data_IF_027140141795
#
_entry.id   IF_027140141795
#
_cell.length_a   1.000
_cell.length_b   1.000
_cell.length_c   1.000
_cell.angle_alpha   90.00
_cell.angle_beta   90.00
_cell.angle_gamma   90.00
#
_symmetry.space_group_name_H-M   'P 1'
#
loop_
_entity.id
_entity.type
_entity.pdbx_description
1 polymer ?
#
# COMPACT_ATOMS: atom_id res chain seq x y z
N UNK A 1 -65.12 -51.58 35.85
CA UNK A 1 -63.87 -52.37 35.23
C UNK A 1 -63.21 -50.98 34.43
N UNK A 2 -62.10 -49.95 35.12
CA UNK A 2 -61.86 -49.51 34.90
C UNK A 2 -59.89 -50.07 34.19
N UNK A 3 -59.83 -49.36 32.66
CA UNK A 3 -58.50 -49.61 32.07
C UNK A 3 -57.02 -49.32 32.61
N UNK A 4 -56.48 -50.27 32.77
CA UNK A 4 -55.00 -50.08 33.53
C UNK A 4 -53.56 -49.35 32.73
N UNK A 5 -54.51 -48.75 31.36
CA UNK A 5 -52.78 -48.48 30.65
C UNK A 5 -52.65 -46.80 30.24
N UNK A 6 -53.94 -45.89 30.72
CA UNK A 6 -53.65 -44.57 30.58
C UNK A 6 -52.89 -44.02 31.26
N UNK A 7 -51.65 -44.11 30.56
CA UNK A 7 -50.62 -42.90 31.19
C UNK A 7 -50.48 -41.88 30.36
N UNK A 8 -50.97 -40.85 31.14
CA UNK A 8 -51.18 -39.19 30.62
C UNK A 8 -49.81 -38.73 30.61
N UNK A 9 -48.80 -38.48 29.81
CA UNK A 9 -47.91 -37.83 29.13
C UNK A 9 -47.97 -36.05 29.14
N UNK A 10 -47.75 -35.51 30.07
CA UNK A 10 -47.39 -34.63 30.09
C UNK A 10 -45.42 -33.93 29.53
N UNK A 11 -45.79 -33.28 28.66
CA UNK A 11 -44.33 -32.54 28.45
C UNK A 11 -44.04 -31.79 29.47
N UNK A 12 -42.50 -31.94 29.82
CA UNK A 12 -41.64 -31.14 30.70
C UNK A 12 -41.75 -29.97 30.14
N UNK A 13 -41.68 -28.85 30.81
CA UNK A 13 -41.46 -27.44 30.95
C UNK A 13 -40.35 -27.20 29.79
N UNK A 14 -39.94 -26.52 29.06
CA UNK A 14 -38.69 -25.93 28.23
C UNK A 14 -37.69 -25.22 29.10
N UNK A 15 -36.24 -25.85 29.42
CA UNK A 15 -35.35 -25.52 30.57
C UNK A 15 -35.47 -24.00 30.10
N UNK A 16 -35.20 -23.27 31.08
CA UNK A 16 -35.19 -21.54 31.40
C UNK A 16 -33.89 -21.21 30.03
N UNK A 17 -34.27 -20.28 29.40
CA UNK A 17 -32.94 -19.93 28.53
C UNK A 17 -32.12 -19.24 29.09
N UNK A 18 -31.04 -20.18 29.06
CA UNK A 18 -29.79 -19.53 29.75
C UNK A 18 -29.50 -18.11 29.59
N UNK A 19 -29.49 -17.09 30.39
CA UNK A 19 -29.45 -15.86 30.55
C UNK A 19 -27.91 -15.53 30.07
N UNK A 20 -27.88 -15.18 28.85
CA UNK A 20 -26.50 -14.73 28.18
C UNK A 20 -25.42 -14.41 29.09
N UNK A 21 -24.29 -14.90 29.22
CA UNK A 21 -23.10 -14.54 30.15
C UNK A 21 -22.71 -13.19 30.08
N UNK A 22 -21.97 -12.66 30.81
CA UNK A 22 -21.57 -11.07 31.05
C UNK A 22 -20.66 -11.04 29.81
N UNK A 23 -20.26 -12.00 29.36
CA UNK A 23 -19.21 -12.27 28.13
C UNK A 23 -20.12 -12.01 26.55
N UNK A 24 -21.31 -12.97 26.49
CA UNK A 24 -22.20 -12.22 25.38
C UNK A 24 -23.20 -11.00 25.33
N UNK A 25 -23.62 -10.51 26.86
CA UNK A 25 -23.42 -8.96 27.10
C UNK A 25 -22.67 -7.84 26.61
N UNK A 26 -21.51 -8.22 27.35
CA UNK A 26 -20.43 -7.48 26.28
C UNK A 26 -19.97 -7.22 25.22
N UNK A 27 -20.08 -8.67 24.17
CA UNK A 27 -20.29 -8.94 22.64
C UNK A 27 -20.88 -7.95 21.97
N UNK A 28 -22.70 -7.53 22.67
CA UNK A 28 -23.44 -6.83 22.56
C UNK A 28 -23.34 -5.32 22.80
N UNK A 29 -22.37 -4.77 23.20
CA UNK A 29 -22.50 -3.61 23.87
C UNK A 29 -20.90 -3.19 23.33
N UNK A 30 -20.46 -3.25 22.29
CA UNK A 30 -19.61 -2.14 22.17
C UNK A 30 -20.19 -1.46 21.69
N UNK A 31 -20.25 -0.08 22.66
CA UNK A 31 -20.57 1.02 22.31
C UNK A 31 -19.38 1.44 21.56
N UNK A 32 -19.40 1.84 20.25
CA UNK A 32 -18.37 2.32 19.17
C UNK A 32 -17.96 4.01 19.34
N UNK A 33 -17.92 4.55 20.79
CA UNK A 33 -18.18 6.08 20.83
C UNK A 33 -16.91 6.76 19.47
N UNK A 34 -16.05 5.42 19.05
CA UNK A 34 -16.02 6.00 17.93
C UNK A 34 -16.22 6.80 16.07
N UNK A 35 -17.60 6.08 16.69
CA UNK A 35 -18.67 7.01 15.72
C UNK A 35 -19.30 8.16 15.93
N UNK A 36 -19.45 8.26 17.34
CA UNK A 36 -20.09 9.27 17.68
C UNK A 36 -19.84 10.61 16.95
N UNK A 37 -20.69 11.43 16.69
CA UNK A 37 -20.11 12.52 15.74
C UNK A 37 -20.11 12.53 14.24
N UNK A 38 -20.22 11.56 13.93
CA UNK A 38 -20.40 11.51 12.10
C UNK A 38 -21.27 12.07 11.62
N UNK A 39 -21.14 12.32 10.47
CA UNK A 39 -22.40 12.63 9.50
C UNK A 39 -23.25 11.46 8.56
N UNK A 40 -24.13 11.15 8.60
CA UNK A 40 -24.83 9.45 8.20
C UNK A 40 -24.03 9.10 6.61
N UNK A 41 -23.21 10.05 5.67
CA UNK A 41 -22.34 9.95 4.87
C UNK A 41 -20.67 9.46 5.16
N UNK A 42 -20.71 10.09 6.27
CA UNK A 42 -19.19 9.88 6.54
C UNK A 42 -19.30 8.64 7.28
N UNK A 43 -20.14 7.81 7.99
CA UNK A 43 -20.69 6.92 8.81
C UNK A 43 -21.02 5.47 7.68
N UNK A 44 -21.53 5.77 6.93
CA UNK A 44 -22.17 4.72 5.70
C UNK A 44 -20.24 4.70 4.88
N UNK A 45 -19.88 5.53 5.24
CA UNK A 45 -18.32 5.27 4.30
C UNK A 45 -17.57 4.54 5.32
N UNK A 46 -17.56 4.59 7.07
CA UNK A 46 -16.83 3.72 7.72
C UNK A 46 -17.28 2.92 8.04
N UNK A 47 -18.86 2.05 8.03
CA UNK A 47 -19.52 0.81 8.12
C UNK A 47 -19.52 -0.05 6.59
N UNK A 48 -19.27 0.85 5.32
CA UNK A 48 -19.17 -0.04 4.57
C UNK A 48 -18.14 -0.41 4.10
N UNK A 49 -17.87 -2.17 4.70
CA UNK A 49 -16.39 -3.12 4.81
C UNK A 49 -16.01 -3.72 3.29
N UNK A 50 -17.08 -3.77 2.94
CA UNK A 50 -16.85 -4.59 1.80
C UNK A 50 -16.85 -4.31 0.37
N UNK A 51 -15.67 -4.98 -0.58
CA UNK A 51 -15.63 -4.81 -1.90
C UNK A 51 -14.56 -3.07 -1.79
N UNK A 52 -14.80 -2.62 -2.81
CA UNK A 52 -14.13 -1.35 -3.10
C UNK A 52 -15.07 -0.25 -3.02
N UNK A 53 -14.25 0.86 -2.20
CA UNK A 53 -14.71 2.07 -1.48
C UNK A 53 -13.73 3.28 -2.61
N UNK A 54 -14.71 4.21 -2.57
CA UNK A 54 -14.22 5.53 -3.51
C UNK A 54 -14.99 6.34 -2.83
N UNK A 55 -14.52 7.01 -1.17
CA UNK A 55 -14.72 8.35 -0.72
C UNK A 55 -14.74 9.51 -1.85
N UNK A 56 -15.21 10.18 -2.29
CA UNK A 56 -14.86 11.94 -2.69
C UNK A 56 -15.74 12.76 -1.86
N UNK A 57 -14.68 13.47 -1.33
CA UNK A 57 -14.54 14.85 -0.52
C UNK A 57 -14.04 16.01 -0.75
N UNK A 58 -14.77 17.27 -0.27
CA UNK A 58 -13.94 18.41 -0.39
C UNK A 58 -13.04 18.43 0.70
N UNK A 59 -11.99 19.67 0.45
CA UNK A 59 -11.50 20.24 1.47
C UNK A 59 -11.71 20.67 2.78
N UNK A 60 -11.59 19.93 3.74
CA UNK A 60 -11.85 19.88 5.22
C UNK A 60 -13.38 19.15 5.70
N UNK A 61 -13.79 18.50 4.70
CA UNK A 61 -14.64 17.65 5.09
C UNK A 61 -14.90 16.03 5.63
N UNK A 62 -13.67 16.16 6.09
CA UNK A 62 -13.39 15.36 7.39
C UNK A 62 -12.60 14.30 6.57
N UNK A 63 -12.46 13.71 5.43
CA UNK A 63 -11.72 12.09 4.65
C UNK A 63 -10.56 11.52 5.72
N UNK A 64 -9.72 12.15 6.20
CA UNK A 64 -8.47 11.65 7.13
C UNK A 64 -9.73 10.99 8.41
N UNK A 65 -10.35 12.15 9.23
CA UNK A 65 -11.29 11.23 9.84
C UNK A 65 -12.28 10.14 10.06
N UNK A 66 -12.50 9.98 8.85
CA UNK A 66 -13.43 8.97 7.98
C UNK A 66 -12.05 8.08 8.07
N UNK A 67 -11.06 7.82 7.45
CA UNK A 67 -10.41 7.03 7.15
C UNK A 67 -9.72 6.05 8.51
N UNK A 68 -8.98 7.16 9.11
CA UNK A 68 -8.69 6.79 10.53
C UNK A 68 -9.85 5.80 11.40
N UNK A 69 -10.72 6.53 11.59
CA UNK A 69 -12.27 6.11 12.21
C UNK A 69 -12.58 4.88 11.13
N UNK A 70 -12.85 4.42 10.80
CA UNK A 70 -13.14 3.66 9.76
C UNK A 70 -12.13 2.28 9.69
N UNK A 71 -10.46 2.73 10.13
CA UNK A 71 -9.45 1.63 10.38
C UNK A 71 -9.85 1.30 12.23
N UNK A 72 -10.46 2.04 12.82
CA UNK A 72 -10.59 1.95 14.16
C UNK A 72 -12.17 1.22 14.01
N UNK A 73 -12.75 1.37 13.37
CA UNK A 73 -13.97 0.41 13.30
C UNK A 73 -13.89 -1.24 12.69
N UNK A 74 -13.34 -1.56 11.57
CA UNK A 74 -11.98 -2.84 10.85
C UNK A 74 -11.34 -3.41 12.49
N UNK A 75 -10.93 -2.62 13.21
CA UNK A 75 -10.15 -3.89 14.42
C UNK A 75 -10.85 -3.44 15.39
N UNK A 76 -11.54 -2.73 15.81
CA UNK A 76 -12.86 -2.74 16.75
C UNK A 76 -14.09 -4.13 16.46
N UNK A 77 -14.46 -4.47 15.09
CA UNK A 77 -15.08 -5.52 14.69
C UNK A 77 -14.33 -7.03 14.71
N UNK A 78 -13.14 -6.76 15.01
CA UNK A 78 -12.69 -7.72 14.37
C UNK A 78 -11.92 -8.73 13.53
N UNK A 79 -12.32 -7.54 12.08
CA UNK A 79 -12.20 -7.44 10.94
C UNK A 79 -11.26 -8.31 10.47
N UNK A 80 -10.35 -7.65 10.88
CA UNK A 80 -8.35 -7.60 10.42
C UNK A 80 -7.78 -7.01 11.74
N UNK A 81 -6.51 -7.93 11.84
CA UNK A 81 -5.78 -7.82 12.45
C UNK A 81 -5.32 -6.75 12.02
N UNK A 82 -4.42 -5.88 13.03
CA UNK A 82 -2.92 -4.60 12.53
C UNK A 82 -1.93 -4.59 11.66
N UNK A 83 -1.91 -5.97 11.89
CA UNK A 83 -0.84 -6.37 10.46
C UNK A 83 -0.94 -6.66 9.21
N UNK A 84 -2.97 -7.07 9.15
CA UNK A 84 -3.85 -6.72 7.44
C UNK A 84 -4.28 -6.37 7.23
N UNK A 85 -3.72 -4.91 7.84
CA UNK A 85 -4.43 -3.31 7.33
C UNK A 85 -3.22 -2.82 6.43
N UNK A 86 -3.42 -2.54 5.46
CA UNK A 86 -2.38 -1.51 4.75
C UNK A 86 -3.10 -0.33 4.61
N UNK A 87 -1.76 0.73 5.11
CA UNK A 87 -2.81 2.28 5.53
C UNK A 87 -1.46 3.64 4.65
N UNK A 88 -2.02 3.84 3.71
CA UNK A 88 -0.81 4.63 2.48
C UNK A 88 -1.27 6.50 2.66
N UNK A 89 -0.31 6.82 2.98
CA UNK A 89 -0.67 8.42 2.56
C UNK A 89 0.37 8.84 2.17
N UNK A 90 0.87 10.35 1.56
CA UNK A 90 1.68 10.88 1.22
C UNK A 90 2.99 11.47 1.82
N UNK A 91 2.41 11.70 3.70
CA UNK A 91 3.78 12.50 4.23
C UNK A 91 3.92 11.93 5.63
N UNK A 92 5.07 11.59 5.95
CA UNK A 92 5.44 11.17 7.25
C UNK A 92 4.80 11.77 8.67
N UNK A 93 4.27 13.26 8.45
CA UNK A 93 3.54 13.89 9.39
C UNK A 93 2.08 13.29 9.38
N UNK A 94 1.54 13.43 7.94
CA UNK A 94 0.26 12.62 8.00
C UNK A 94 -0.06 11.17 8.27
N UNK A 95 1.33 9.98 8.34
CA UNK A 95 1.11 8.93 8.78
C UNK A 95 1.33 8.63 10.32
N UNK A 96 2.06 9.62 11.25
CA UNK A 96 2.45 9.44 12.26
C UNK A 96 0.41 10.21 13.07
N UNK A 97 -0.09 11.57 12.20
CA UNK A 97 -1.43 11.99 12.71
C UNK A 97 -2.17 10.55 12.44
N UNK A 98 -2.22 10.13 11.88
CA UNK A 98 -3.22 8.75 11.26
C UNK A 98 -2.70 7.64 12.50
N UNK A 99 -1.95 7.64 12.44
CA UNK A 99 -1.43 6.35 13.65
C UNK A 99 -1.80 7.42 15.01
N UNK A 100 -1.83 8.13 15.54
CA UNK A 100 -2.07 9.11 16.81
C UNK A 100 -3.73 8.99 16.82
N UNK A 101 -4.40 9.13 15.96
CA UNK A 101 -5.98 9.10 15.95
C UNK A 101 -6.11 8.00 16.02
N UNK A 102 -5.54 7.33 15.83
CA UNK A 102 -6.08 5.31 15.83
C UNK A 102 -6.12 5.32 17.12
N UNK A 103 -4.89 5.28 17.68
CA UNK A 103 -4.57 5.33 19.08
C UNK A 103 -5.54 5.74 20.34
N UNK A 104 -5.97 6.82 19.61
CA UNK A 104 -6.92 7.31 20.67
C UNK A 104 -8.25 6.68 20.67
N UNK A 105 -8.45 6.18 19.51
CA UNK A 105 -9.69 5.30 19.16
C UNK A 105 -9.93 4.02 20.07
N UNK A 106 -9.05 3.86 19.71
CA UNK A 106 -8.84 1.52 19.80
C UNK A 106 -7.38 1.32 20.70
N UNK A 107 -7.05 2.18 21.45
CA UNK A 107 -5.78 1.63 22.46
C UNK A 107 -4.72 0.93 22.41
N UNK A 108 -4.22 0.30 22.71
CA UNK A 108 -2.54 -0.21 22.38
C UNK A 108 -2.83 -1.27 21.59
N UNK A 109 -3.88 -1.44 20.80
CA UNK A 109 -4.09 -2.42 19.34
C UNK A 109 -3.55 -1.40 18.44
N UNK A 110 -3.06 -0.18 18.20
CA UNK A 110 -2.59 0.68 17.71
C UNK A 110 -0.89 0.58 17.29
N UNK A 111 -0.37 0.15 18.31
CA UNK A 111 1.36 -0.17 18.32
C UNK A 111 1.67 -1.40 17.62
N UNK A 112 0.68 -1.75 17.50
CA UNK A 112 0.82 -3.24 16.17
C UNK A 112 0.61 -2.92 14.99
N UNK A 113 0.56 -1.43 14.42
CA UNK A 113 0.07 -1.31 12.77
C UNK A 113 1.29 -0.75 12.05
N UNK A 114 1.96 -2.34 11.99
CA UNK A 114 2.85 -2.30 10.93
C UNK A 114 3.10 -1.67 9.25
N UNK A 115 1.98 -1.35 8.69
CA UNK A 115 1.91 -1.12 7.18
C UNK A 115 0.87 0.06 7.45
N UNK A 116 1.15 0.96 8.34
CA UNK A 116 0.94 2.25 8.20
C UNK A 116 2.07 3.05 8.31
N UNK A 117 2.46 3.95 6.91
CA UNK A 117 3.03 4.80 6.20
C UNK A 117 2.97 5.48 4.98
N UNK A 118 4.04 6.22 4.80
CA UNK A 118 3.95 6.64 3.01
C UNK A 118 4.38 4.93 2.49
N UNK A 119 3.82 5.34 1.03
CA UNK A 119 4.44 4.65 -0.55
C UNK A 119 5.58 4.38 -0.08
N UNK A 120 6.67 5.44 -0.09
CA UNK A 120 8.33 4.77 0.52
C UNK A 120 8.65 4.26 1.35
N UNK A 121 8.09 4.51 2.45
CA UNK A 121 8.65 3.77 3.66
C UNK A 121 8.34 2.49 3.66
N UNK A 122 6.74 1.90 2.71
CA UNK A 122 6.18 0.71 2.84
C UNK A 122 6.74 -0.20 1.90
N UNK A 123 7.38 0.73 1.13
CA UNK A 123 8.31 0.16 -0.65
C UNK A 123 9.42 -0.24 0.34
N UNK A 124 10.21 0.63 0.80
CA UNK A 124 11.22 0.45 1.45
C UNK A 124 11.57 -0.90 2.72
N UNK A 125 10.34 -0.67 3.41
CA UNK A 125 10.07 -1.86 4.24
C UNK A 125 9.97 -2.50 3.62
N UNK A 126 9.37 -3.01 2.40
CA UNK A 126 9.04 -4.24 1.11
C UNK A 126 10.58 -4.84 0.93
N UNK A 127 11.12 -4.07 0.09
CA UNK A 127 12.79 -4.18 -0.05
C UNK A 127 13.99 -4.33 0.96
N UNK A 128 13.97 -4.09 1.84
CA UNK A 128 14.47 -4.99 3.28
C UNK A 128 14.31 -5.75 3.30
N UNK A 129 12.81 -6.39 3.61
CA UNK A 129 12.96 -8.00 4.03
C UNK A 129 13.36 -9.37 2.55
N UNK A 130 13.26 -8.53 1.00
CA UNK A 130 13.58 -9.25 0.29
C UNK A 130 14.84 -8.21 -0.77
N UNK A 131 15.73 -7.71 0.11
CA UNK A 131 16.86 -6.85 -0.20
C UNK A 131 17.56 -7.79 -2.07
N UNK A 132 17.88 -9.41 -1.74
CA UNK A 132 18.63 -9.89 -2.27
C UNK A 132 17.80 -10.83 -3.76
N UNK A 133 16.83 -10.16 -3.71
CA UNK A 133 15.67 -11.12 -4.86
C UNK A 133 16.09 -9.39 -5.97
N UNK A 134 16.01 -8.45 -5.75
CA UNK A 134 16.14 -6.97 -6.53
C UNK A 134 17.57 -6.82 -6.21
N UNK A 135 18.77 -7.90 -6.11
CA UNK A 135 19.89 -7.69 -6.25
C UNK A 135 21.02 -6.27 -5.17
N UNK A 136 19.99 -6.20 -3.74
CA UNK A 136 20.35 -5.02 -2.90
C UNK A 136 20.67 -5.83 -1.50
N UNK A 137 21.38 -5.65 -0.65
CA UNK A 137 21.13 -6.27 0.89
C UNK A 137 20.13 -5.51 1.27
N UNK A 138 19.83 -6.04 2.49
CA UNK A 138 18.97 -5.52 3.55
C UNK A 138 19.23 -4.12 4.26
N UNK A 139 20.56 -3.66 4.06
CA UNK A 139 21.28 -2.66 4.63
C UNK A 139 21.62 -1.14 3.98
N UNK A 140 21.31 -1.88 2.71
CA UNK A 140 21.51 -0.55 1.18
C UNK A 140 20.95 1.09 1.92
N UNK A 141 21.79 1.84 1.28
CA UNK A 141 21.35 3.10 1.91
C UNK A 141 20.64 3.70 0.54
N UNK A 142 19.85 5.10 1.08
CA UNK A 142 18.50 5.73 0.22
C UNK A 142 19.24 7.08 0.23
N UNK A 143 19.56 7.62 -1.03
CA UNK A 143 19.99 8.04 -1.77
C UNK A 143 19.01 9.72 -1.30
N UNK A 144 19.76 10.18 -1.09
CA UNK A 144 19.20 11.96 -1.45
C UNK A 144 18.89 12.73 -2.88
N UNK A 145 18.38 13.72 -2.87
CA UNK A 145 18.80 14.82 -4.26
C UNK A 145 20.34 15.21 -4.77
N UNK A 146 21.00 15.62 -3.57
CA UNK A 146 22.67 16.00 -4.09
C UNK A 146 23.28 14.51 -4.17
N UNK A 147 22.85 13.25 -3.62
CA UNK A 147 23.94 12.31 -3.87
C UNK A 147 23.37 12.06 -5.51
N UNK A 148 22.21 11.49 -5.80
CA UNK A 148 21.70 11.51 -6.94
C UNK A 148 22.72 12.50 -7.66
N UNK A 149 22.60 13.41 -7.88
CA UNK A 149 23.07 14.80 -8.65
C UNK A 149 24.25 14.09 -8.76
N UNK A 150 25.42 13.82 -7.69
CA UNK A 150 26.22 13.63 -7.62
C UNK A 150 27.24 12.66 -8.34
N UNK A 151 25.89 11.45 -8.30
CA UNK A 151 26.93 10.06 -9.05
C UNK A 151 26.25 10.29 -10.13
N UNK A 152 25.29 11.18 -10.93
CA UNK A 152 24.62 11.28 -12.42
C UNK A 152 25.98 11.98 -12.55
N UNK A 153 26.31 12.97 -12.00
CA UNK A 153 27.59 14.15 -12.85
C UNK A 153 28.90 13.42 -12.96
N UNK A 154 29.48 12.30 -12.37
CA UNK A 154 30.50 11.07 -12.40
C UNK A 154 30.00 10.43 -13.83
N UNK A 155 29.29 10.29 -13.78
CA UNK A 155 28.20 9.09 -14.93
C UNK A 155 28.45 10.08 -16.47
N UNK A 156 27.87 11.45 -16.18
CA UNK A 156 28.27 12.15 -17.42
C UNK A 156 29.22 12.55 -17.60
N UNK A 157 30.39 12.75 -17.11
CA UNK A 157 31.40 12.59 -16.76
C UNK A 157 32.48 11.51 -17.61
N UNK A 158 32.63 10.55 -17.18
CA UNK A 158 32.77 9.21 -17.32
C UNK A 158 32.47 9.12 -18.93
N UNK A 159 31.17 9.17 -19.52
CA UNK A 159 30.87 9.15 -21.11
C UNK A 159 31.20 10.34 -21.95
N UNK A 160 32.21 11.27 -21.50
CA UNK A 160 32.69 12.29 -22.15
C UNK A 160 31.55 13.11 -22.44
N UNK A 161 30.48 13.73 -21.71
CA UNK A 161 29.20 14.28 -21.74
C UNK A 161 29.78 15.71 -21.39
N UNK A 162 29.49 16.67 -22.12
CA UNK A 162 29.82 17.92 -21.51
C UNK A 162 28.60 18.54 -20.37
N UNK A 163 29.07 18.51 -19.20
CA UNK A 163 28.05 18.73 -18.04
C UNK A 163 27.56 20.60 -18.14
N UNK A 164 28.00 21.20 -18.85
CA UNK A 164 27.78 22.55 -18.65
C UNK A 164 26.56 22.63 -19.91
N UNK A 165 26.23 21.90 -21.01
CA UNK A 165 25.32 21.93 -21.07
C UNK A 165 24.56 20.74 -21.09
N UNK A 166 24.74 19.65 -20.62
CA UNK A 166 23.81 18.40 -19.99
C UNK A 166 24.05 18.56 -18.57
N UNK A 167 23.82 19.21 -17.74
CA UNK A 167 23.69 19.28 -16.14
C UNK A 167 23.26 17.64 -15.31
N UNK A 168 24.06 17.46 -14.37
CA UNK A 168 23.71 16.15 -13.70
C UNK A 168 22.37 16.39 -13.00
N UNK A 169 21.55 17.57 -13.00
CA UNK A 169 20.17 17.50 -12.39
C UNK A 169 19.22 17.23 -13.26
N UNK A 170 19.38 17.84 -14.89
CA UNK A 170 18.67 17.55 -15.49
C UNK A 170 18.37 16.13 -16.12
N UNK A 171 19.35 15.62 -16.19
CA UNK A 171 19.42 13.93 -15.99
C UNK A 171 18.50 13.24 -14.65
N UNK A 172 18.46 13.78 -13.64
CA UNK A 172 18.20 13.17 -12.47
C UNK A 172 16.26 13.44 -12.54
N UNK A 173 15.91 14.74 -13.13
CA UNK A 173 14.73 15.21 -13.19
C UNK A 173 14.29 14.28 -14.68
N UNK A 174 15.13 13.55 -15.29
CA UNK A 174 14.30 12.88 -16.52
C UNK A 174 13.82 11.18 -15.82
N UNK A 175 15.26 10.98 -15.34
CA UNK A 175 15.23 9.56 -14.66
C UNK A 175 14.08 9.50 -13.54
N UNK A 176 14.11 10.63 -12.48
CA UNK A 176 13.00 11.21 -11.34
C UNK A 176 11.26 10.70 -12.33
N UNK A 177 11.31 11.25 -14.08
CA UNK A 177 9.91 11.49 -14.21
C UNK A 177 9.45 9.86 -15.03
N UNK A 178 11.35 9.27 -15.18
CA UNK A 178 10.83 7.68 -16.06
C UNK A 178 9.93 7.09 -14.87
N UNK A 179 11.26 7.02 -13.53
CA UNK A 179 10.56 5.85 -12.56
C UNK A 179 9.41 6.33 -12.05
N UNK A 180 8.86 7.69 -11.86
CA UNK A 180 7.16 8.18 -11.56
C UNK A 180 6.12 7.65 -12.28
N UNK A 181 6.88 7.18 -13.87
CA UNK A 181 5.84 6.25 -14.75
C UNK A 181 5.85 5.22 -14.94
N UNK A 182 6.89 4.44 -13.92
CA UNK A 182 7.17 2.98 -13.35
C UNK A 182 7.93 2.24 -14.52
N UNK A 183 8.63 3.09 -15.47
CA UNK A 183 9.75 2.63 -16.43
C UNK A 183 11.34 2.42 -15.86
N UNK A 184 11.39 1.33 -16.04
CA UNK A 184 13.19 0.88 -16.14
C UNK A 184 13.32 1.17 -17.13
N UNK A 185 14.76 0.98 -17.22
CA UNK A 185 15.90 2.11 -18.54
C UNK A 185 15.68 0.81 -19.71
N UNK A 186 14.89 -0.53 -19.66
CA UNK A 186 14.79 -0.87 -21.03
C UNK A 186 13.69 -0.56 -21.35
N UNK A 187 12.58 0.08 -20.51
CA UNK A 187 10.76 0.56 -20.70
C UNK A 187 11.03 1.88 -21.40
N UNK A 188 11.94 2.86 -21.35
CA UNK A 188 11.78 4.27 -21.63
C UNK A 188 12.00 4.26 -23.24
N UNK A 189 10.90 4.65 -24.00
CA UNK A 189 10.25 5.13 -25.03
C UNK A 189 11.82 6.00 -25.97
N UNK A 190 12.18 5.59 -26.89
CA UNK A 190 13.40 5.96 -27.49
C UNK A 190 13.66 7.22 -27.69
N UNK A 191 12.47 8.14 -28.02
CA UNK A 191 12.50 9.20 -28.47
C UNK A 191 13.03 9.99 -27.29
N UNK A 192 12.70 9.68 -25.99
CA UNK A 192 12.35 10.50 -24.37
C UNK A 192 13.73 10.03 -24.07
N UNK A 193 14.52 8.68 -24.49
CA UNK A 193 15.76 8.99 -24.13
C UNK A 193 17.04 9.25 -25.10
N UNK A 194 16.17 9.84 -26.10
CA UNK A 194 17.22 10.34 -27.13
C UNK A 194 17.78 11.68 -26.67
N UNK A 195 16.87 12.54 -25.89
CA UNK A 195 16.71 13.84 -25.48
C UNK A 195 18.13 14.09 -24.63
N UNK A 196 18.44 13.62 -23.92
CA UNK A 196 19.65 14.05 -22.99
C UNK A 196 21.62 13.53 -24.03
N UNK A 197 22.03 14.14 -23.60
CA UNK A 197 23.78 13.63 -23.85
C UNK A 197 23.68 13.68 -25.59
N UNK A 198 23.21 13.79 -26.44
CA UNK A 198 23.15 13.14 -27.71
C UNK A 198 22.80 11.80 -27.39
N UNK A 199 21.83 11.32 -27.48
CA UNK A 199 20.87 10.16 -27.29
C UNK A 199 21.75 9.10 -26.47
N UNK A 200 22.02 9.74 -25.07
CA UNK A 200 22.66 8.70 -24.38
C UNK A 200 21.45 8.76 -22.90
N UNK A 201 20.45 9.33 -22.90
CA UNK A 201 19.51 9.31 -21.63
C UNK A 201 19.05 7.77 -20.77
N UNK A 202 19.07 6.92 -21.82
CA UNK A 202 18.99 5.72 -21.68
C UNK A 202 20.06 4.52 -21.17
N UNK A 203 21.13 4.90 -21.61
CA UNK A 203 22.18 4.25 -21.57
C UNK A 203 22.68 4.49 -19.86
N UNK A 204 22.80 5.94 -19.78
CA UNK A 204 23.34 6.82 -18.24
C UNK A 204 21.91 6.30 -17.47
N UNK A 205 20.92 6.09 -17.42
CA UNK A 205 19.99 5.86 -16.73
C UNK A 205 20.25 4.22 -15.87
N UNK A 206 20.42 3.40 -17.26
CA UNK A 206 20.84 1.83 -17.33
C UNK A 206 22.59 1.64 -16.20
N UNK A 207 23.32 3.03 -16.65
CA UNK A 207 24.54 2.53 -16.04
C UNK A 207 23.99 3.48 -14.51
N UNK A 208 23.50 4.64 -14.11
CA UNK A 208 23.09 4.83 -13.04
C UNK A 208 22.63 3.76 -12.11
N UNK A 209 21.64 2.90 -12.84
CA UNK A 209 21.15 1.83 -11.89
C UNK A 209 21.97 0.70 -11.39
N UNK A 210 22.84 0.54 -12.55
CA UNK A 210 23.68 -0.78 -12.04
C UNK A 210 24.75 -0.22 -10.88
N UNK A 211 24.98 1.20 -11.33
CA UNK A 211 25.60 2.10 -10.02
C UNK A 211 25.49 1.76 -9.11
N UNK A 212 23.88 2.20 -8.74
CA UNK A 212 22.70 2.57 -7.42
C UNK A 212 23.32 0.47 -6.73
N UNK A 213 23.16 -0.53 -7.81
CA UNK A 213 23.31 -1.81 -6.94
C UNK A 213 24.86 -2.05 -6.87
N UNK A 214 25.70 -1.77 -7.32
CA UNK A 214 26.94 -1.53 -7.12
C UNK A 214 27.46 -0.93 -5.44
N UNK A 215 26.91 -0.08 -5.18
CA UNK A 215 26.76 0.72 -4.42
C UNK A 215 25.80 0.28 -2.51
N UNK A 216 25.23 -0.76 -3.40
CA UNK A 216 23.95 -1.39 -2.40
C UNK A 216 23.15 0.13 -1.83
N UNK A 217 22.75 0.73 -2.96
CA UNK A 217 22.02 2.19 -2.48
C UNK A 217 20.73 1.98 -3.77
N UNK A 218 20.03 2.64 -3.32
CA UNK A 218 18.50 3.08 -4.13
C UNK A 218 17.52 4.50 -3.42
N UNK A 219 17.58 4.84 -4.92
CA UNK A 219 16.90 6.65 -4.62
C UNK A 219 15.31 5.78 -4.01
N UNK A 220 14.93 7.03 -3.99
CA UNK A 220 13.23 7.62 -3.68
C UNK A 220 12.21 6.74 -4.59
N UNK A 221 12.88 7.17 -5.84
CA UNK A 221 11.95 6.01 -7.07
C UNK A 221 12.13 4.98 -6.85
N UNK A 222 13.33 4.60 -6.28
CA UNK A 222 13.52 3.30 -6.99
C UNK A 222 12.83 2.06 -5.55
N UNK A 223 12.08 2.84 -4.44
CA UNK A 223 11.31 2.21 -3.25
C UNK A 223 10.15 1.94 -4.09
N UNK A 224 9.27 2.33 -4.88
CA UNK A 224 8.89 1.93 -5.76
C UNK A 224 8.68 1.19 -7.19
N UNK A 225 9.66 1.70 -7.44
CA UNK A 225 10.07 0.66 -9.18
C UNK A 225 10.64 -0.66 -8.53
N UNK A 226 11.52 -0.75 -7.92
CA UNK A 226 11.87 -2.43 -7.27
C UNK A 226 11.00 -3.11 -6.74
N UNK A 227 9.83 -2.52 -5.95
CA UNK A 227 9.01 -3.22 -5.36
C UNK A 227 8.20 -3.66 -6.43
N UNK A 228 7.56 -3.30 -7.41
CA UNK A 228 6.72 -3.28 -8.41
C UNK A 228 7.50 -4.30 -9.28
N UNK A 229 8.62 -3.95 -9.56
CA UNK A 229 9.94 -5.00 -10.26
C UNK A 229 9.39 -6.38 -9.28
N UNK A 230 10.02 -6.25 -8.48
CA UNK A 230 9.68 -7.35 -7.34
C UNK A 230 8.92 -8.56 -7.56
N UNK A 231 7.09 -7.12 -7.24
CA UNK A 231 6.14 -8.20 -6.89
C UNK A 231 5.97 -9.13 -9.00
N UNK A 232 6.40 -8.42 -9.77
CA UNK A 232 6.12 -8.73 -10.91
C UNK A 232 7.22 -10.14 -11.18
N UNK A 233 7.91 -9.97 -10.84
CA UNK A 233 9.35 -10.96 -11.13
C UNK A 233 8.84 -11.77 -10.68
N UNK A 234 8.37 -12.13 -8.90
CA UNK A 234 8.30 -12.89 -7.88
C UNK A 234 6.77 -13.12 -7.14
N UNK A 235 5.80 -13.93 -8.14
CA UNK A 235 4.68 -13.90 -7.96
C UNK A 235 4.36 -14.81 -6.66
N UNK A 236 5.29 -15.60 -6.18
CA UNK A 236 5.20 -16.59 -5.24
C UNK A 236 5.06 -15.17 -4.00
N UNK A 237 5.90 -13.88 -3.63
CA UNK A 237 6.23 -12.98 -2.51
C UNK A 237 5.13 -11.94 -2.84
N UNK A 238 4.75 -11.32 -4.23
CA UNK A 238 3.12 -10.56 -4.19
C UNK A 238 1.99 -11.36 -3.60
N UNK A 239 1.90 -12.81 -3.70
CA UNK A 239 0.69 -13.68 -2.95
C UNK A 239 0.85 -13.07 -2.25
N UNK A 240 1.89 -13.62 -0.94
CA UNK A 240 1.96 -13.11 0.60
C UNK A 240 2.00 -12.07 1.35
N UNK A 241 1.90 -11.35 -0.04
CA UNK A 241 1.43 -9.90 0.65
C UNK A 241 0.02 -9.84 0.09
N UNK A 242 -0.61 -9.72 -0.78
CA UNK A 242 -2.06 -10.18 -1.11
C UNK A 242 -3.01 -10.78 -0.39
N UNK A 243 -2.30 -11.85 0.49
CA UNK A 243 -3.17 -12.54 1.32
C UNK A 243 -2.87 -12.04 2.76
N UNK A 244 -1.77 -11.30 3.03
CA UNK A 244 -1.93 -10.75 4.60
C UNK A 244 -2.86 -9.17 4.71
N UNK A 245 -3.02 -8.81 2.96
CA UNK A 245 -3.58 -7.65 3.51
C UNK A 245 -5.24 -7.86 2.99
N UNK A 246 -6.18 -7.91 3.88
CA UNK A 246 -7.29 -7.60 4.27
C UNK A 246 -8.08 -6.58 3.80
N UNK A 247 -7.59 -5.39 4.13
CA UNK A 247 -8.04 -4.21 3.74
C UNK A 247 -6.67 -3.13 3.39
N UNK A 248 -6.99 -2.25 2.63
CA UNK A 248 -6.00 -1.28 1.74
C UNK A 248 -6.75 0.04 1.68
N UNK A 249 -5.85 1.14 2.35
CA UNK A 249 -6.56 2.51 2.91
C UNK A 249 -5.47 3.06 2.02
N UNK A 250 -6.03 4.28 1.05
CA UNK A 250 -5.27 5.08 0.34
C UNK A 250 -5.90 6.48 0.88
N UNK A 251 -5.10 7.16 1.40
CA UNK A 251 -4.99 8.84 1.85
C UNK A 251 -4.77 9.71 0.53
N UNK A 252 -5.38 10.47 0.08
CA UNK A 252 -5.18 11.80 -0.59
C UNK A 252 -4.68 10.86 -2.35
N UNK A 253 -5.85 9.91 -2.67
CA UNK A 253 -5.47 9.47 -4.13
C UNK A 253 -5.33 9.84 -4.83
N UNK A 254 -5.86 11.48 -5.00
CA UNK A 254 -5.87 12.01 -5.97
C UNK A 254 -4.43 12.93 -6.63
N UNK A 255 -3.38 12.16 -5.32
CA UNK A 255 -1.87 13.34 -5.60
C UNK A 255 -0.99 11.88 -6.55
N UNK A 256 -2.17 10.40 -6.81
CA UNK A 256 -1.06 9.45 -6.67
C UNK A 256 -0.56 9.58 -8.31
N UNK A 257 1.09 9.05 -8.79
CA UNK A 257 1.60 9.01 -9.44
C UNK A 257 1.12 7.39 -10.33
N UNK A 258 1.82 7.31 -11.93
CA UNK A 258 1.66 5.71 -12.27
C UNK A 258 1.99 5.01 -11.07
N UNK A 259 3.47 5.01 -10.93
CA UNK A 259 4.55 3.87 -10.48
C UNK A 259 3.14 3.46 -8.86
N UNK A 260 2.89 4.65 -8.02
CA UNK A 260 2.37 4.50 -7.16
C UNK A 260 0.60 3.73 -6.99
N UNK A 261 0.26 4.05 -8.33
CA UNK A 261 -1.48 3.44 -8.48
C UNK A 261 -0.62 1.73 -9.18
N UNK A 262 0.25 1.44 -9.98
CA UNK A 262 0.51 0.29 -10.34
C UNK A 262 1.17 -0.70 -9.38
N UNK A 263 1.47 0.05 -8.34
CA UNK A 263 2.15 -0.91 -6.98
C UNK A 263 0.82 -1.07 -5.79
N UNK A 264 0.10 -0.05 -5.81
CA UNK A 264 -1.18 -0.43 -5.37
C UNK A 264 -2.50 -1.60 -5.98
N UNK A 265 -2.22 -1.34 -7.42
CA UNK A 265 -2.85 -2.19 -8.38
C UNK A 265 -2.53 -3.89 -8.29
N UNK A 266 -1.30 -4.01 -7.72
CA UNK A 266 -0.85 -4.88 -8.04
C UNK A 266 -0.68 -5.76 -5.96
N UNK A 267 -1.00 -4.83 -5.52
CA UNK A 267 -1.67 -5.52 -3.94
C UNK A 267 -2.87 -5.44 -4.07
N UNK A 268 -3.87 -5.07 -4.55
CA UNK A 268 -5.39 -4.82 -5.02
C UNK A 268 -5.73 -6.39 -5.53
N UNK A 269 -5.19 -6.83 -6.43
CA UNK A 269 -5.52 -7.71 -7.34
C UNK A 269 -5.20 -8.96 -6.55
N UNK A 270 -5.89 -9.71 -5.82
CA UNK A 270 -5.95 -10.86 -5.32
C UNK A 270 -6.61 -12.00 -6.29
N UNK A 271 -5.85 -12.81 -6.93
CA UNK A 271 -6.39 -13.91 -7.79
C UNK A 271 -7.76 -14.50 -6.68
N UNK A 272 -8.63 -14.56 -7.51
CA UNK A 272 -10.12 -15.16 -7.10
C UNK A 272 -9.65 -16.54 -7.33
N UNK A 273 -9.96 -17.58 -6.42
CA UNK A 273 -9.99 -18.64 -6.79
C UNK A 273 -11.38 -19.01 -7.32
N UNK A 274 -10.87 -19.18 -9.02
CA UNK A 274 -11.64 -19.43 -9.79
C UNK A 274 -11.60 -19.10 -11.01
N UNK A 275 -10.92 -17.83 -10.90
CA UNK A 275 -10.51 -17.40 -12.49
C UNK A 275 -9.52 -17.71 -13.03
N UNK A 276 -9.54 -18.80 -14.17
CA UNK A 276 -8.39 -19.18 -14.52
C UNK A 276 -7.75 -17.96 -15.24
N UNK A 277 -6.21 -18.08 -15.12
CA UNK A 277 -5.19 -16.73 -15.65
C UNK A 277 -5.78 -16.51 -17.22
N UNK A 278 -6.28 -15.24 -18.11
CA UNK A 278 -6.03 -14.79 -18.12
C UNK A 278 -5.04 -14.07 -19.11
N UNK A 279 -4.22 -14.54 -19.55
CA UNK A 279 -2.71 -13.57 -19.80
C UNK A 279 -2.79 -12.47 -20.38
N UNK A 280 -1.79 -11.32 -19.61
CA UNK A 280 -1.63 -10.15 -19.36
C UNK A 280 -0.92 -10.05 -20.38
N UNK A 281 -1.59 -9.62 -22.42
CA UNK A 281 -0.61 -9.23 -23.16
C UNK A 281 -0.14 -7.80 -22.62
N UNK A 282 0.86 -7.51 -22.44
CA UNK A 282 1.00 -6.01 -22.38
C UNK A 282 1.00 -5.83 -24.10
N UNK A 283 0.02 -5.02 -23.83
CA UNK A 283 0.08 -3.95 -25.31
C UNK A 283 0.46 -2.42 -24.96
N UNK A 284 0.81 -1.55 -25.96
CA UNK A 284 1.62 -0.21 -25.57
C UNK A 284 0.11 0.81 -25.35
N UNK A 285 0.72 1.15 -24.06
CA UNK A 285 -0.57 2.40 -23.65
C UNK A 285 -0.30 3.60 -24.42
N UNK A 286 -1.08 3.20 -24.90
CA UNK A 286 -1.65 5.00 -25.37
C UNK A 286 -2.63 5.64 -24.93
N UNK A 287 -2.27 6.97 -24.56
CA UNK A 287 -3.15 7.53 -23.62
C UNK A 287 -3.68 8.85 -24.62
N UNK A 288 -4.78 9.27 -24.50
CA UNK A 288 -5.61 10.40 -25.75
C UNK A 288 -4.46 11.58 -25.49
#
# INVERSE_FOLDING_TARGET
MSDPFERHFEPAPPPPMASGGIAARARGAHRAPYLEGLNPEQREAVETLDGAVLVLAGAGTGKTRVLTTRIAHILSLGRARASEILAVTFTNKAAREMKHRIGGMVGEAVEGMPWLGTFHSIGAKILRRHAELVGLKPDFTILDVDDQIRLLKQLIAAENIDEKRWPGRLLATQIDGWKNRGLTPDQVPAGEGAVFGNGRGRDLYAAYQARLKTLNAADFGDLLLETIRLFREHAAVLAQYQSRFKYILVDEYQDTNVAQYLWLRLLAQRPTAGTASTKLAAGPFTSP
#
